data_IF_116225162685
#
_entry.id   IF_116225162685
#
_cell.length_a   1.000
_cell.length_b   1.000
_cell.length_c   1.000
_cell.angle_alpha   90.00
_cell.angle_beta   90.00
_cell.angle_gamma   90.00
#
_symmetry.space_group_name_H-M   'P 1'
#
loop_
_entity.id
_entity.type
_entity.pdbx_description
1 polymer ?
#
# COMPACT_ATOMS: atom_id res chain seq x y z
N UNK A 1 -5.81 11.51 -1.72
CA UNK A 1 -6.21 10.46 -2.10
C UNK A 1 -6.83 10.15 -0.75
N UNK A 2 -8.09 9.22 -1.28
CA UNK A 2 -9.23 8.37 0.14
C UNK A 2 -8.39 7.26 0.19
N UNK A 3 -8.16 7.16 2.00
CA UNK A 3 -7.68 5.92 3.00
C UNK A 3 -8.32 5.71 3.63
N UNK A 4 -8.57 4.68 4.32
CA UNK A 4 -8.89 4.28 5.77
C UNK A 4 -7.58 4.35 6.78
N UNK A 5 -7.51 4.45 7.68
CA UNK A 5 -5.92 4.17 8.38
C UNK A 5 -6.26 3.77 9.86
N UNK A 6 -5.29 3.23 10.34
CA UNK A 6 -5.34 2.64 11.50
C UNK A 6 -4.81 3.48 12.07
N UNK A 7 -5.24 4.23 12.88
CA UNK A 7 -4.72 5.61 14.17
C UNK A 7 -4.49 5.15 15.61
N UNK A 8 -5.50 4.44 15.45
CA UNK A 8 -5.56 4.00 17.20
C UNK A 8 -6.01 2.24 16.91
N UNK A 9 -5.63 1.54 17.86
CA UNK A 9 -6.05 0.15 18.31
C UNK A 9 -7.00 -0.19 18.73
N UNK A 10 -8.06 -1.34 18.60
CA UNK A 10 -9.07 -1.23 18.92
C UNK A 10 -10.74 -0.38 18.78
N UNK A 11 -10.23 0.98 17.60
CA UNK A 11 -10.71 1.93 17.01
C UNK A 11 -11.03 2.09 16.16
N UNK A 12 -12.30 2.02 15.51
CA UNK A 12 -12.97 2.22 13.81
C UNK A 12 -11.35 2.95 13.22
N UNK A 13 -11.39 2.33 11.88
CA UNK A 13 -10.64 2.86 10.99
C UNK A 13 -11.19 4.47 10.75
N UNK A 14 -10.25 5.51 10.28
CA UNK A 14 -10.48 6.51 9.79
C UNK A 14 -10.38 6.64 8.70
N UNK A 15 -11.47 7.22 7.94
CA UNK A 15 -11.63 7.33 6.28
C UNK A 15 -11.21 8.99 6.04
N UNK A 16 -10.12 9.45 5.12
CA UNK A 16 -9.48 10.31 5.61
C UNK A 16 -8.79 10.82 4.49
N UNK A 17 -8.56 12.12 3.80
CA UNK A 17 -7.91 12.75 2.61
C UNK A 17 -5.99 12.13 2.82
N UNK A 18 -5.49 11.66 2.19
CA UNK A 18 -4.27 11.57 2.77
C UNK A 18 -2.92 12.07 1.49
N UNK A 19 -1.82 12.35 2.25
CA UNK A 19 -1.11 13.11 0.51
C UNK A 19 -0.19 12.07 0.56
N UNK A 20 -0.25 11.59 -0.71
CA UNK A 20 0.46 10.86 -1.25
C UNK A 20 2.43 11.16 -1.18
N UNK A 21 3.55 11.01 -1.89
CA UNK A 21 4.74 10.99 -2.36
C UNK A 21 4.22 11.52 -3.80
N UNK A 22 5.11 12.57 -4.13
CA UNK A 22 5.03 13.38 -5.40
C UNK A 22 5.75 12.16 -6.71
N UNK A 23 7.00 11.93 -6.13
CA UNK A 23 7.62 11.09 -6.98
C UNK A 23 8.19 9.76 -5.84
N UNK A 24 8.10 9.00 -7.28
CA UNK A 24 8.30 7.59 -6.92
C UNK A 24 9.94 7.44 -6.93
N UNK A 25 10.51 6.21 -5.68
CA UNK A 25 11.98 6.16 -5.43
C UNK A 25 12.21 5.19 -6.50
N UNK A 26 13.29 5.00 -6.76
CA UNK A 26 14.15 3.48 -7.14
C UNK A 26 13.51 2.23 -7.20
N UNK A 27 12.96 1.38 -7.74
CA UNK A 27 12.42 0.08 -7.65
C UNK A 27 10.79 0.58 -7.29
N UNK A 28 9.79 1.85 -7.20
CA UNK A 28 8.58 2.05 -6.98
C UNK A 28 7.65 1.84 -8.14
N UNK A 29 6.68 2.00 -7.65
CA UNK A 29 5.09 1.57 -8.31
C UNK A 29 4.37 2.21 -8.09
N UNK A 30 3.68 3.07 -8.73
CA UNK A 30 1.91 3.42 -8.64
C UNK A 30 1.21 2.94 -8.68
N UNK A 31 -0.16 2.42 -8.41
CA UNK A 31 -0.83 1.88 -8.51
C UNK A 31 -2.10 2.16 -8.19
N UNK A 32 -2.99 2.70 -9.04
CA UNK A 32 -4.82 2.57 -9.01
C UNK A 32 -5.48 1.79 -8.44
N UNK A 33 -5.65 1.70 -7.10
CA UNK A 33 -6.14 0.37 -6.77
C UNK A 33 -7.74 0.12 -7.31
N UNK A 34 -7.89 -1.14 -7.80
CA UNK A 34 -9.75 -1.34 -8.01
C UNK A 34 -10.44 -1.83 -7.14
N UNK A 35 -9.48 -3.05 -6.62
CA UNK A 35 -10.16 -3.93 -5.48
C UNK A 35 -9.49 -4.26 -4.12
N UNK A 36 -9.01 -4.22 -3.18
CA UNK A 36 -9.26 -4.55 -2.10
C UNK A 36 -9.88 -6.17 -1.52
N UNK A 37 -8.99 -7.13 -1.05
CA UNK A 37 -9.62 -8.22 -0.17
C UNK A 37 -9.49 -7.88 1.00
N UNK A 38 -10.05 -8.47 2.02
CA UNK A 38 -10.06 -8.01 3.51
C UNK A 38 -9.69 -9.29 4.13
N UNK A 39 -8.53 -9.21 4.97
CA UNK A 39 -8.14 -10.49 5.39
C UNK A 39 -8.08 -10.56 7.14
N UNK A 40 -8.47 -11.53 7.36
CA UNK A 40 -8.33 -11.41 9.41
C UNK A 40 -7.20 -11.05 9.89
N UNK A 41 -5.99 -11.43 9.27
CA UNK A 41 -4.69 -9.97 9.70
C UNK A 41 -5.08 -8.73 9.65
N UNK A 42 -6.04 -7.80 8.77
CA UNK A 42 -6.59 -6.61 8.93
C UNK A 42 -7.12 -6.87 10.73
N UNK A 43 -7.90 -7.57 10.70
CA UNK A 43 -8.68 -7.55 11.96
C UNK A 43 -8.06 -7.78 13.39
N UNK A 44 -6.86 -8.70 13.16
CA UNK A 44 -5.71 -8.77 14.24
C UNK A 44 -5.01 -7.42 14.17
N UNK A 45 -4.58 -6.91 13.09
CA UNK A 45 -4.01 -5.34 13.45
C UNK A 45 -4.57 -4.55 14.19
N UNK A 46 -5.72 -4.41 13.52
CA UNK A 46 -6.95 -3.39 14.67
C UNK A 46 -7.09 -3.91 15.72
N UNK A 47 -7.41 -4.71 16.26
CA UNK A 47 -7.91 -5.27 17.58
C UNK A 47 -6.34 -5.67 18.84
N UNK A 48 -5.28 -5.61 17.94
CA UNK A 48 -4.10 -5.44 18.50
C UNK A 48 -3.46 -6.78 19.31
N UNK A 49 -4.10 -7.81 18.26
CA UNK A 49 -3.88 -9.07 18.49
C UNK A 49 -2.61 -9.57 18.66
N UNK A 50 -1.04 -8.61 17.99
CA UNK A 50 0.25 -9.17 18.73
C UNK A 50 0.70 -8.11 19.67
N UNK A 51 0.03 -7.37 20.33
CA UNK A 51 0.84 -6.30 21.04
C UNK A 51 0.27 -5.18 20.91
N UNK A 52 0.82 -4.07 21.63
CA UNK A 52 1.24 -2.66 21.20
C UNK A 52 1.61 -2.45 19.57
N UNK A 53 0.95 -1.55 18.71
CA UNK A 53 1.44 -1.35 17.65
C UNK A 53 2.52 0.25 17.54
N UNK A 54 3.31 -0.23 17.18
CA UNK A 54 4.30 1.44 16.67
C UNK A 54 4.18 1.68 15.93
N UNK A 55 3.72 1.61 15.03
CA UNK A 55 3.92 1.91 13.97
C UNK A 55 2.37 2.86 13.65
N UNK A 56 1.92 2.73 14.44
CA UNK A 56 0.43 3.91 14.13
C UNK A 56 0.87 5.12 14.05
N UNK A 57 0.12 6.10 13.04
CA UNK A 57 -1.14 6.00 12.37
C UNK A 57 -0.39 5.24 10.87
N UNK A 58 -1.36 4.01 10.35
CA UNK A 58 -0.69 3.48 9.39
C UNK A 58 -1.46 3.04 8.42
N UNK A 59 -1.24 2.65 7.21
CA UNK A 59 -2.49 2.23 6.15
C UNK A 59 -2.14 0.79 6.22
N UNK A 60 -3.08 -0.16 5.52
CA UNK A 60 -3.31 -1.49 6.04
C UNK A 60 -3.60 -2.15 4.41
N UNK A 61 -4.12 -3.18 4.41
CA UNK A 61 -4.49 -4.56 3.25
C UNK A 61 -3.24 -4.70 2.22
N UNK A 62 -3.25 -5.83 2.48
CA UNK A 62 -2.19 -6.91 1.60
C UNK A 62 -3.12 -7.99 0.25
N UNK A 63 -3.97 -7.56 -0.02
CA UNK A 63 -4.27 -8.01 -1.43
C UNK A 63 -5.23 -7.19 -1.84
N UNK A 64 -5.18 -6.80 -3.23
CA UNK A 64 -5.92 -6.32 -4.11
C UNK A 64 -5.35 -6.60 -5.78
N UNK A 65 -6.15 -5.52 -6.13
CA UNK A 65 -5.88 -5.14 -7.72
C UNK A 65 -5.89 -4.11 -8.14
N UNK A 66 -5.23 -3.85 -9.57
CA UNK A 66 -5.64 -2.35 -9.98
C UNK A 66 -4.57 -2.35 -11.30
N UNK A 67 -4.58 -0.92 -11.92
CA UNK A 67 -3.34 -0.60 -12.76
C UNK A 67 -2.40 0.22 -12.74
N UNK A 68 -1.58 0.18 -13.00
CA UNK A 68 -0.18 0.73 -13.09
C UNK A 68 0.05 1.77 -13.56
N UNK A 69 0.31 2.95 -12.50
CA UNK A 69 -0.25 4.43 -12.85
C UNK A 69 1.21 4.84 -13.67
N UNK A 70 1.93 4.47 -13.07
CA UNK A 70 3.95 5.17 -12.74
C UNK A 70 4.24 4.32 -12.36
N UNK A 71 6.11 3.89 -13.30
CA UNK A 71 7.09 3.08 -12.83
C UNK A 71 8.23 3.81 -11.97
N UNK A 72 8.79 3.95 -11.21
CA UNK A 72 10.30 4.19 -10.73
C UNK A 72 11.24 3.94 -11.29
N UNK A 73 12.40 4.19 -11.42
CA UNK A 73 14.13 3.57 -11.95
C UNK A 73 13.96 2.62 -11.24
N UNK A 74 14.36 1.65 -12.58
CA UNK A 74 14.78 0.30 -12.36
C UNK A 74 14.21 -0.85 -12.44
N UNK A 75 12.65 -0.47 -12.49
CA UNK A 75 11.61 -1.02 -13.03
C UNK A 75 11.31 -1.78 -14.17
N UNK A 76 11.37 -2.74 -14.33
CA UNK A 76 11.37 -3.59 -15.36
C UNK A 76 10.27 -4.60 -15.80
N UNK A 77 9.35 -5.07 -14.38
CA UNK A 77 8.85 -6.40 -14.69
C UNK A 77 7.29 -5.57 -14.75
N UNK A 78 7.08 -4.47 -14.69
CA UNK A 78 6.16 -3.67 -15.26
C UNK A 78 5.88 -2.74 -15.86
N UNK A 79 4.92 -1.86 -16.55
CA UNK A 79 4.77 -0.89 -17.26
C UNK A 79 3.08 -0.36 -16.84
N UNK A 80 3.62 1.17 -16.96
CA UNK A 80 2.19 2.02 -17.11
C UNK A 80 1.05 1.04 -17.70
N UNK A 81 -0.52 1.66 -17.30
CA UNK A 81 -1.32 0.93 -18.21
C UNK A 81 -1.64 -0.88 -17.58
N UNK A 82 -0.35 -1.56 -17.16
CA UNK A 82 -0.57 -2.76 -16.62
C UNK A 82 -1.53 -3.39 -15.81
N UNK A 83 -2.48 -4.06 -15.95
CA UNK A 83 -2.93 -4.57 -14.80
C UNK A 83 -1.97 -5.77 -13.83
N UNK A 84 -2.57 -5.28 -12.48
CA UNK A 84 -1.54 -5.99 -11.49
C UNK A 84 -2.84 -6.57 -10.34
N UNK A 85 -1.73 -7.66 -10.12
CA UNK A 85 -2.43 -8.35 -8.19
C UNK A 85 -1.50 -7.79 -7.25
N UNK A 86 -1.77 -6.75 -6.24
CA UNK A 86 -0.67 -6.57 -4.93
C UNK A 86 -1.08 -7.63 -4.03
N UNK A 87 0.00 -7.90 -3.81
CA UNK A 87 0.51 -8.89 -2.80
C UNK A 87 1.61 -8.85 -1.56
N UNK A 88 1.20 -9.75 -0.33
CA UNK A 88 2.52 -9.33 0.64
C UNK A 88 3.63 -10.07 0.50
N UNK A 89 3.45 -11.22 -0.45
CA UNK A 89 4.93 -11.86 -0.42
C UNK A 89 5.59 -11.49 -1.73
N UNK A 90 6.97 -11.34 -1.44
CA UNK A 90 7.70 -11.01 -2.49
C UNK A 90 8.07 -11.83 -3.79
N UNK A 91 7.82 -11.63 -5.16
CA UNK A 91 7.99 -11.95 -5.67
C UNK A 91 8.89 -11.53 -6.86
N UNK A 92 9.08 -11.47 -8.25
CA UNK A 92 10.23 -10.92 -8.78
C UNK A 92 10.62 -9.66 -9.02
N UNK A 93 11.33 -9.03 -9.20
CA UNK A 93 11.94 -7.14 -9.43
C UNK A 93 12.48 -6.81 -7.87
N UNK A 94 12.43 -5.40 -7.41
CA UNK A 94 13.34 -4.30 -6.67
C UNK A 94 12.15 -4.44 -5.57
N UNK A 95 13.05 -4.51 -4.03
CA UNK A 95 12.47 -4.34 -2.87
C UNK A 95 12.95 -3.36 -2.70
N UNK A 96 11.98 -2.06 -2.58
CA UNK A 96 12.29 -0.83 -2.54
C UNK A 96 12.11 -0.33 -0.92
N UNK A 97 12.56 0.78 -0.31
CA UNK A 97 11.39 0.97 1.20
C UNK A 97 10.43 1.72 0.93
N UNK A 98 9.89 1.09 1.69
CA UNK A 98 8.15 1.21 2.20
C UNK A 98 7.92 2.85 2.43
N UNK A 99 6.77 3.35 1.15
CA UNK A 99 6.54 4.59 1.10
C UNK A 99 6.08 5.42 2.56
N UNK A 100 6.26 7.18 2.51
CA UNK A 100 5.27 7.51 3.95
C UNK A 100 4.44 8.10 3.35
N UNK A 101 3.09 8.26 3.54
CA UNK A 101 2.14 9.58 3.29
C UNK A 101 2.23 10.15 4.47
N UNK A 102 1.18 11.67 4.45
CA UNK A 102 0.80 12.33 5.37
C UNK A 102 -0.06 12.98 5.42
N UNK A 103 -1.22 13.11 6.13
CA UNK A 103 -2.29 13.50 6.67
C UNK A 103 -2.49 14.29 8.18
N UNK A 104 -2.63 15.52 7.79
CA UNK A 104 -2.89 16.52 9.07
C UNK A 104 -1.38 17.08 9.52
N UNK A 105 -0.56 17.09 8.46
CA UNK A 105 1.03 17.71 9.06
C UNK A 105 1.53 16.08 9.64
N UNK A 106 1.00 14.79 10.25
CA UNK A 106 1.08 13.61 10.83
C UNK A 106 1.86 12.39 9.53
N UNK A 107 2.96 12.15 9.84
CA UNK A 107 3.57 10.94 8.97
C UNK A 107 2.79 9.88 9.05
N UNK A 108 1.97 9.00 7.86
CA UNK A 108 1.00 7.69 8.33
C UNK A 108 2.29 6.92 7.55
N UNK A 109 2.32 5.98 8.17
CA UNK A 109 3.26 4.89 7.48
C UNK A 109 2.75 3.77 6.22
N UNK A 110 3.31 2.86 6.01
CA UNK A 110 2.82 1.74 5.10
C UNK A 110 3.31 0.50 5.03
N UNK A 111 3.33 -0.36 5.09
CA UNK A 111 4.10 -1.57 5.02
C UNK A 111 4.12 -2.15 3.64
N UNK A 112 4.87 -3.33 3.49
CA UNK A 112 5.36 -3.42 1.87
C UNK A 112 4.20 -3.26 0.61
N UNK A 113 3.11 -3.44 1.15
CA UNK A 113 1.50 -3.67 0.53
C UNK A 113 0.64 -2.87 1.36
N UNK A 114 -0.14 -1.79 0.69
CA UNK A 114 -1.34 -1.44 1.45
C UNK A 114 -2.53 -1.19 0.17
N UNK A 115 -3.65 -1.46 0.56
CA UNK A 115 -4.81 -1.85 -0.46
C UNK A 115 -6.00 -1.37 0.35
N UNK A 116 -6.21 -0.53 1.52
CA UNK A 116 -7.40 0.53 1.59
C UNK A 116 -6.98 1.30 1.76
N UNK A 117 -6.84 2.39 0.16
CA UNK A 117 -6.47 3.47 -0.02
C UNK A 117 -6.44 3.34 -1.65
N UNK A 118 -7.08 4.45 -2.30
CA UNK A 118 -7.02 4.74 -3.74
C UNK A 118 -6.13 4.63 -4.34
N UNK A 119 -4.69 5.01 -3.94
CA UNK A 119 -3.81 5.14 -4.91
C UNK A 119 -2.85 4.09 -3.99
N UNK A 120 -1.92 3.13 -4.01
CA UNK A 120 -0.92 2.71 -3.49
C UNK A 120 0.33 3.15 -4.15
N UNK A 121 1.47 3.09 -3.71
CA UNK A 121 3.49 3.22 -3.50
C UNK A 121 3.60 1.99 -2.63
N UNK A 122 4.37 1.03 -3.74
CA UNK A 122 4.50 -0.51 -3.66
C UNK A 122 5.66 -0.63 -4.19
N UNK A 123 6.84 -1.45 -3.86
CA UNK A 123 7.86 -2.20 -4.38
C UNK A 123 7.27 -2.58 -5.35
N UNK A 124 8.54 -2.82 -6.79
CA UNK A 124 8.13 -3.81 -7.77
C UNK A 124 7.96 -5.46 -7.61
N UNK A 125 8.34 -6.07 -6.42
CA UNK A 125 8.26 -7.07 -5.92
C UNK A 125 7.24 -7.41 -5.12
N UNK A 126 6.15 -6.51 -5.11
CA UNK A 126 4.78 -6.68 -4.40
C UNK A 126 3.83 -6.50 -5.67
N UNK A 127 4.29 -6.12 -6.70
CA UNK A 127 2.97 -6.81 -7.60
C UNK A 127 3.42 -7.80 -8.89
N UNK A 128 2.06 -8.53 -9.11
CA UNK A 128 2.16 -8.90 -10.54
C UNK A 128 1.38 -8.87 -11.41
N UNK A 129 1.54 -8.87 -12.68
CA UNK A 129 1.06 -8.69 -14.13
C UNK A 129 0.16 -9.75 -14.39
N UNK A 130 -0.98 -9.33 -14.49
CA UNK A 130 -1.83 -10.08 -14.85
C UNK A 130 -3.05 -9.39 -15.95
N UNK A 131 -3.73 -10.57 -16.46
CA UNK A 131 -4.37 -9.87 -18.31
C UNK A 131 -5.03 -8.92 -18.14
N UNK A 132 -5.27 -8.29 -18.81
CA UNK A 132 -6.63 -6.71 -18.76
C UNK A 132 -8.06 -7.97 -18.48
#
# INVERSE_FOLDING_TARGET
MKAAILVDQREPLVVAEVCEPDTLQFGQVRVQLCYSGVCGAQINEIDGAKGPDRWLPHLLGHEGSGVVLETGDGVTTVSAGDHVVLHWRPSDGIQSPTPKYSWNGRVVNAGWVTTFNERAIVSENRVTRIPP
#
